data_IF_270018616336
#
_entry.id   IF_270018616336
#
_cell.length_a   1.000
_cell.length_b   1.000
_cell.length_c   1.000
_cell.angle_alpha   90.00
_cell.angle_beta   90.00
_cell.angle_gamma   90.00
#
_symmetry.space_group_name_H-M   'P 1'
#
loop_
_entity.id
_entity.type
_entity.pdbx_description
1 polymer ?
#
# COMPACT_ATOMS: atom_id res chain seq x y z
N UNK A 1 3.46 -15.96 -30.60
CA UNK A 1 4.22 -15.96 -29.34
C UNK A 1 3.02 -14.46 -28.60
N UNK A 2 1.93 -14.66 -27.89
CA UNK A 2 1.31 -13.82 -27.44
C UNK A 2 2.61 -13.44 -26.10
N UNK A 3 2.70 -11.60 -25.96
CA UNK A 3 3.40 -11.38 -24.80
C UNK A 3 2.94 -11.16 -23.45
N UNK A 4 1.50 -11.40 -23.78
CA UNK A 4 0.39 -11.71 -22.22
C UNK A 4 0.52 -12.58 -21.20
N UNK A 5 1.15 -13.76 -21.29
CA UNK A 5 1.44 -14.32 -20.35
C UNK A 5 2.84 -14.40 -19.61
N UNK A 6 3.31 -13.29 -19.06
CA UNK A 6 4.22 -12.77 -18.36
C UNK A 6 3.72 -12.97 -16.92
N UNK A 7 4.14 -13.85 -16.39
CA UNK A 7 3.62 -13.82 -14.91
C UNK A 7 4.23 -12.69 -13.64
N UNK A 8 3.38 -12.63 -12.36
CA UNK A 8 4.36 -11.36 -12.08
C UNK A 8 5.28 -11.67 -11.55
N UNK A 9 5.67 -12.58 -11.48
CA UNK A 9 7.11 -12.94 -10.68
C UNK A 9 8.37 -13.01 -12.18
N UNK A 10 7.95 -13.25 -13.21
CA UNK A 10 8.50 -12.51 -14.20
C UNK A 10 8.89 -11.42 -14.75
N UNK A 11 7.70 -10.85 -14.14
CA UNK A 11 8.05 -9.55 -14.11
C UNK A 11 9.00 -8.53 -13.09
N UNK A 12 8.83 -9.11 -11.68
CA UNK A 12 9.41 -8.83 -10.72
C UNK A 12 11.13 -8.98 -10.91
N UNK A 13 11.11 -10.37 -11.47
CA UNK A 13 12.61 -10.40 -11.49
C UNK A 13 13.81 -9.90 -12.59
N UNK A 14 12.72 -9.47 -13.97
CA UNK A 14 13.41 -8.35 -14.70
C UNK A 14 13.47 -7.41 -13.81
N UNK A 15 12.51 -7.05 -13.49
CA UNK A 15 12.38 -5.76 -12.94
C UNK A 15 14.12 -5.64 -11.42
N UNK A 16 13.68 -6.41 -10.57
CA UNK A 16 14.98 -6.60 -9.77
C UNK A 16 16.18 -6.85 -10.25
N UNK A 17 16.35 -7.19 -11.38
CA UNK A 17 17.97 -6.88 -12.51
C UNK A 17 18.00 -5.67 -12.91
N UNK A 18 17.38 -4.81 -12.75
CA UNK A 18 17.60 -3.71 -13.84
C UNK A 18 17.41 -2.35 -12.28
N UNK A 19 17.27 -3.20 -11.05
CA UNK A 19 17.00 -2.25 -10.30
C UNK A 19 18.81 -1.58 -9.22
N UNK A 20 19.64 -2.84 -9.01
CA UNK A 20 20.60 -2.66 -8.79
C UNK A 20 21.69 -1.35 -8.92
N UNK A 21 21.70 -0.61 -9.38
CA UNK A 21 22.56 0.51 -9.68
C UNK A 21 21.60 1.66 -9.57
N UNK A 22 21.01 2.47 -8.50
CA UNK A 22 20.19 3.43 -9.04
C UNK A 22 20.39 4.68 -7.90
N UNK A 23 20.56 5.94 -7.70
CA UNK A 23 20.36 7.16 -7.07
C UNK A 23 19.39 7.14 -6.60
N UNK A 24 18.44 7.55 -5.78
CA UNK A 24 17.08 8.27 -5.09
C UNK A 24 16.26 8.97 -6.21
N UNK A 25 16.76 9.42 -7.58
CA UNK A 25 16.35 9.94 -8.99
C UNK A 25 15.59 8.92 -9.75
N UNK A 26 16.75 7.57 -9.53
CA UNK A 26 16.00 6.31 -10.66
C UNK A 26 14.99 5.40 -10.32
N UNK A 27 14.59 5.34 -8.85
CA UNK A 27 13.45 4.82 -8.41
C UNK A 27 12.26 5.48 -9.23
N UNK A 28 12.11 7.09 -9.01
CA UNK A 28 11.00 7.38 -9.04
C UNK A 28 10.87 7.37 -10.60
N UNK A 29 11.89 7.35 -11.21
CA UNK A 29 11.87 7.40 -13.10
C UNK A 29 11.44 5.93 -13.27
N UNK A 30 11.79 4.89 -12.78
CA UNK A 30 11.18 3.60 -13.03
C UNK A 30 9.80 3.08 -12.54
N UNK A 31 9.37 3.44 -11.58
CA UNK A 31 8.11 3.52 -11.11
C UNK A 31 7.23 4.30 -12.20
N UNK A 32 7.78 5.19 -12.62
CA UNK A 32 6.73 6.07 -13.61
C UNK A 32 6.97 5.30 -14.92
N UNK A 33 7.67 4.65 -15.27
CA UNK A 33 8.00 3.75 -16.63
C UNK A 33 7.25 2.63 -16.77
N UNK A 34 6.89 1.74 -15.29
CA UNK A 34 6.63 0.65 -15.17
C UNK A 34 5.36 0.52 -15.38
N UNK A 35 4.88 -0.76 -16.27
CA UNK A 35 3.59 -1.14 -16.21
C UNK A 35 3.36 -2.25 -15.44
N UNK A 36 2.63 -1.27 -13.98
CA UNK A 36 2.39 -2.13 -12.54
C UNK A 36 0.63 -2.71 -13.44
N UNK A 37 0.98 -3.99 -12.99
CA UNK A 37 -0.35 -4.89 -12.72
C UNK A 37 -0.88 -4.73 -11.51
N UNK A 38 -1.82 -3.92 -10.81
CA UNK A 38 -2.44 -4.52 -9.50
C UNK A 38 -3.91 -4.87 -10.06
N UNK A 39 -3.92 -6.27 -9.36
CA UNK A 39 -5.14 -6.97 -9.17
C UNK A 39 -6.45 -5.95 -8.48
N UNK A 40 -7.72 -6.01 -8.74
CA UNK A 40 -8.67 -5.40 -7.70
C UNK A 40 -8.65 -5.68 -6.63
N UNK A 41 -8.50 -7.05 -6.15
CA UNK A 41 -8.55 -7.96 -5.11
C UNK A 41 -7.48 -6.97 -3.66
N UNK A 42 -6.47 -6.35 -4.50
CA UNK A 42 -4.98 -6.39 -4.04
C UNK A 42 -5.06 -4.97 -2.75
N UNK A 43 -4.96 -5.20 -1.54
CA UNK A 43 -4.87 -3.81 -0.67
C UNK A 43 -3.99 -3.24 -1.48
N UNK A 44 -3.92 -1.89 -1.52
CA UNK A 44 -2.97 -1.19 -2.25
C UNK A 44 -1.33 -1.13 -1.53
N UNK A 45 -1.47 -0.63 -0.06
CA UNK A 45 -0.68 -1.29 0.96
C UNK A 45 0.46 -2.67 1.10
N UNK A 46 -0.28 -3.28 0.99
CA UNK A 46 0.26 -4.87 0.64
C UNK A 46 0.89 -5.23 -0.72
N UNK A 47 0.18 -4.33 -1.21
CA UNK A 47 1.10 -4.39 -3.09
C UNK A 47 2.83 -3.70 -2.85
N UNK A 48 2.51 -2.71 -2.20
CA UNK A 48 4.22 -1.74 -1.93
C UNK A 48 5.08 -2.43 -1.19
N UNK A 49 4.38 -3.50 -0.05
CA UNK A 49 4.82 -4.45 0.76
C UNK A 49 5.80 -5.22 0.02
N UNK A 50 5.13 -5.81 -1.22
CA UNK A 50 5.41 -6.70 -1.98
C UNK A 50 6.79 -6.50 -3.11
N UNK A 51 6.92 -5.22 -3.49
CA UNK A 51 7.54 -4.24 -4.11
C UNK A 51 8.73 -3.16 -3.36
N UNK A 52 8.69 -3.53 -1.80
CA UNK A 52 9.69 -3.12 -1.08
C UNK A 52 11.34 -3.31 -1.64
N UNK A 53 11.31 -4.54 -1.93
CA UNK A 53 13.06 -4.67 -2.60
C UNK A 53 12.99 -4.14 -3.72
N UNK A 54 12.19 -3.65 -4.63
CA UNK A 54 12.51 -2.89 -6.36
C UNK A 54 12.56 -1.63 -5.56
N UNK A 55 11.62 -0.76 -5.11
CA UNK A 55 11.03 0.29 -4.09
C UNK A 55 11.22 0.71 -2.88
N UNK A 56 12.28 0.43 -2.30
CA UNK A 56 12.44 0.69 -1.04
C UNK A 56 12.23 2.09 -0.34
N UNK A 57 12.24 3.21 -0.81
CA UNK A 57 11.71 4.59 -0.69
C UNK A 57 10.42 5.05 -0.78
N UNK A 58 10.22 4.78 -2.09
CA UNK A 58 9.19 4.90 -2.24
C UNK A 58 7.84 3.72 -1.68
N UNK A 59 8.41 2.78 -1.05
CA UNK A 59 7.42 1.70 0.08
C UNK A 59 7.44 2.49 1.32
N UNK A 60 8.27 3.30 1.68
CA UNK A 60 8.30 4.01 3.49
C UNK A 60 7.51 5.07 2.64
N UNK A 61 7.40 5.77 1.79
CA UNK A 61 6.49 6.96 1.51
C UNK A 61 5.17 6.58 1.22
N UNK A 62 4.78 5.47 0.48
CA UNK A 62 3.37 5.22 0.19
C UNK A 62 2.99 4.73 1.75
N UNK A 63 3.80 3.73 2.32
CA UNK A 63 2.85 3.24 3.84
C UNK A 63 3.09 4.70 4.48
N UNK A 64 3.52 5.79 4.77
CA UNK A 64 3.27 6.86 5.40
C UNK A 64 1.91 7.88 4.84
N UNK A 65 2.06 7.96 3.47
CA UNK A 65 0.93 8.65 2.76
C UNK A 65 -0.71 8.27 2.72
N UNK A 66 -0.65 6.54 2.11
CA UNK A 66 -1.64 5.71 2.20
C UNK A 66 -1.91 5.17 3.23
N UNK A 67 -1.26 4.97 4.53
CA UNK A 67 -1.75 4.51 5.32
C UNK A 67 -2.64 5.68 6.36
N UNK A 68 -2.88 6.77 5.98
CA UNK A 68 -3.68 7.84 6.51
C UNK A 68 -4.86 7.58 6.39
N UNK A 69 -6.15 7.69 7.17
CA UNK A 69 -7.35 7.35 6.66
C UNK A 69 -7.63 8.77 5.99
N UNK A 70 -8.30 8.44 5.10
CA UNK A 70 -9.04 9.92 4.46
C UNK A 70 -10.18 10.34 5.10
N UNK A 71 -11.05 9.85 6.29
CA UNK A 71 -12.08 10.35 7.26
C UNK A 71 -11.69 10.02 8.54
N UNK A 72 -12.62 10.80 9.32
CA UNK A 72 -12.13 10.41 10.50
C UNK A 72 -13.82 9.12 11.26
N UNK A 73 -13.88 8.20 10.38
CA UNK A 73 -15.17 7.68 10.58
C UNK A 73 -14.73 6.75 11.50
N UNK A 74 -13.65 6.15 11.17
CA UNK A 74 -13.28 5.01 12.32
C UNK A 74 -13.12 5.61 13.69
N UNK A 75 -12.73 7.00 13.94
CA UNK A 75 -12.58 7.62 15.42
C UNK A 75 -13.99 7.49 15.86
N UNK A 76 -14.40 8.47 14.69
CA UNK A 76 -16.09 8.42 15.31
C UNK A 76 -16.77 7.32 15.30
N UNK A 77 -16.95 6.25 14.89
CA UNK A 77 -17.37 4.48 15.61
C UNK A 77 -16.78 4.23 16.54
N UNK A 78 -15.79 4.38 16.95
CA UNK A 78 -15.25 4.19 18.29
C UNK A 78 -15.55 5.10 19.55
N UNK A 79 -15.54 6.62 19.47
CA UNK A 79 -16.30 7.40 19.81
C UNK A 79 -18.24 6.75 20.10
N UNK A 80 -18.60 6.78 19.68
CA UNK A 80 -19.67 6.75 19.33
C UNK A 80 -19.99 5.03 20.53
N UNK A 81 -19.26 4.06 19.96
CA UNK A 81 -19.68 2.76 20.78
C UNK A 81 -19.02 2.93 22.22
N UNK A 82 -18.21 3.68 22.46
CA UNK A 82 -17.76 4.32 23.69
C UNK A 82 -18.47 4.93 24.68
N UNK A 83 -19.28 6.09 23.99
CA UNK A 83 -20.39 6.84 24.24
C UNK A 83 -21.65 6.05 25.12
N UNK A 84 -21.97 5.04 23.93
CA UNK A 84 -23.08 4.15 24.52
C UNK A 84 -22.95 3.56 25.44
N UNK A 85 -21.59 2.53 25.46
CA UNK A 85 -21.01 1.79 26.24
C UNK A 85 -20.82 2.77 28.13
N UNK A 86 -20.85 4.35 27.85
CA UNK A 86 -20.55 4.44 29.30
C UNK A 86 -22.05 5.56 29.42
N UNK A 87 -23.31 5.55 28.63
CA UNK A 87 -24.28 6.46 29.10
C UNK A 87 -25.27 4.62 29.70
N UNK A 88 -25.09 3.59 28.84
CA UNK A 88 -25.54 2.50 29.62
C UNK A 88 -24.76 1.95 30.57
N UNK A 89 -23.57 2.66 31.72
CA UNK A 89 -23.35 2.75 32.61
C UNK A 89 -24.18 3.47 33.71
N UNK A 90 -24.20 4.51 33.47
CA UNK A 90 -25.09 5.97 33.89
C UNK A 90 -26.24 5.80 33.89
N UNK A 91 -27.18 4.81 33.62
CA UNK A 91 -28.66 4.92 33.52
C UNK A 91 -28.65 3.24 34.47
N UNK A 92 -27.67 2.65 34.68
CA UNK A 92 -28.22 1.39 36.12
C UNK A 92 -27.24 1.85 37.28
N UNK A 93 -27.15 2.96 37.44
CA UNK A 93 -27.05 3.79 39.08
C UNK A 93 -28.18 4.43 38.99
#
# INVERSE_FOLDING_TARGET
>A
MRKDDYSQEDVMLEFALASHDASSEDEIKRYAKAKLVISNEEFVLQWWKKWSINYPTLDVLAGSLLGIPASSCTSQRIFSATERILEERRQNL
#
